data_IF_752915559561
#
_entry.id   IF_752915559561
#
_cell.length_a   1.000
_cell.length_b   1.000
_cell.length_c   1.000
_cell.angle_alpha   90.00
_cell.angle_beta   90.00
_cell.angle_gamma   90.00
#
_symmetry.space_group_name_H-M   'P 1'
#
loop_
_entity.id
_entity.type
_entity.pdbx_description
1 polymer ?
#
# COMPACT_ATOMS: atom_id res chain seq x y z
N UNK A 1 -7.78 14.56 -31.67
CA UNK A 1 -6.68 14.97 -31.33
C UNK A 1 -7.21 14.02 -30.03
N UNK A 2 -6.39 13.05 -29.93
CA UNK A 2 -6.89 12.18 -28.73
C UNK A 2 -5.97 12.23 -27.58
N UNK A 3 -6.48 13.20 -26.30
CA UNK A 3 -6.13 13.45 -25.31
C UNK A 3 -5.94 12.35 -24.92
N UNK A 4 -4.70 11.47 -24.92
CA UNK A 4 -4.08 10.61 -24.06
C UNK A 4 -3.70 11.28 -22.87
N UNK A 5 -4.32 10.86 -21.70
CA UNK A 5 -4.35 11.15 -20.47
C UNK A 5 -3.19 10.23 -19.74
N UNK A 6 -2.22 10.62 -19.42
CA UNK A 6 -0.93 9.46 -18.86
C UNK A 6 -1.54 8.32 -18.14
N UNK A 7 -1.87 7.07 -18.70
CA UNK A 7 -2.14 6.02 -18.25
C UNK A 7 -1.61 5.64 -16.51
N UNK A 8 -2.32 5.73 -15.79
CA UNK A 8 -1.64 5.51 -14.30
C UNK A 8 -1.11 4.12 -14.14
N UNK A 9 -0.04 4.04 -13.99
CA UNK A 9 0.42 2.85 -13.98
C UNK A 9 -0.09 1.78 -12.91
N UNK A 10 -0.27 0.23 -13.52
CA UNK A 10 -1.09 -0.51 -12.39
C UNK A 10 0.06 -0.99 -10.95
N UNK A 11 -0.58 -1.20 -9.91
CA UNK A 11 0.37 -1.32 -8.69
C UNK A 11 0.69 -3.32 -9.03
N UNK A 12 2.24 -3.32 -8.99
CA UNK A 12 2.34 -4.89 -9.09
C UNK A 12 2.83 -4.92 -7.99
N UNK A 13 3.28 -5.70 -7.23
CA UNK A 13 3.93 -6.86 -6.59
C UNK A 13 5.14 -7.37 -5.34
N UNK A 14 6.10 -5.88 -6.91
CA UNK A 14 7.39 -6.32 -6.41
C UNK A 14 8.01 -4.69 -5.74
N UNK A 15 8.52 -5.00 -4.63
CA UNK A 15 8.94 -3.48 -4.00
C UNK A 15 9.63 -3.13 -4.92
N UNK A 16 10.66 -3.35 -5.77
CA UNK A 16 11.43 -3.52 -6.75
C UNK A 16 11.62 -2.83 -7.83
N UNK A 17 10.06 -2.60 -8.04
CA UNK A 17 9.60 -1.75 -9.53
C UNK A 17 8.89 -0.82 -8.78
N UNK A 18 8.55 -0.60 -7.53
CA UNK A 18 7.85 0.71 -7.40
C UNK A 18 8.75 1.89 -7.09
N UNK A 19 8.56 3.03 -7.78
CA UNK A 19 8.97 4.33 -7.59
C UNK A 19 8.62 5.20 -6.68
N UNK A 20 9.57 5.98 -5.76
CA UNK A 20 8.71 6.65 -5.00
C UNK A 20 7.83 8.34 -5.33
N UNK A 21 6.88 8.43 -5.09
CA UNK A 21 6.02 9.23 -5.32
C UNK A 21 5.19 9.50 -6.99
N UNK A 22 5.66 8.06 -7.40
CA UNK A 22 4.50 7.79 -8.63
C UNK A 22 3.35 7.95 -7.85
N UNK A 23 2.34 7.69 -8.82
CA UNK A 23 0.97 7.24 -8.00
C UNK A 23 0.26 5.89 -8.97
N UNK A 24 0.08 5.20 -8.11
CA UNK A 24 -0.61 3.60 -9.11
C UNK A 24 -1.80 3.50 -8.75
N UNK A 25 -2.68 2.98 -10.12
CA UNK A 25 -3.70 1.92 -9.71
C UNK A 25 -3.73 0.82 -9.24
N UNK A 26 -4.30 0.40 -7.75
CA UNK A 26 -4.64 -1.28 -7.20
C UNK A 26 -5.58 -2.11 -8.45
N UNK A 27 -6.17 -2.96 -8.64
CA UNK A 27 -7.10 -3.74 -8.84
C UNK A 27 -8.07 -3.33 -8.63
N UNK A 28 -8.26 -3.07 -7.79
CA UNK A 28 -9.76 -2.27 -7.14
C UNK A 28 -10.33 -0.61 -7.68
N UNK A 29 -9.00 -0.37 -8.56
CA UNK A 29 -9.27 0.85 -9.04
C UNK A 29 -8.85 2.18 -8.20
N UNK A 30 -8.46 1.72 -6.98
CA UNK A 30 -7.50 2.98 -6.10
C UNK A 30 -6.42 3.52 -6.08
N UNK A 31 -6.43 4.43 -6.36
CA UNK A 31 -4.86 5.09 -6.27
C UNK A 31 -3.76 5.30 -4.81
N UNK A 32 -2.89 4.83 -5.22
CA UNK A 32 -1.94 4.60 -4.32
C UNK A 32 -0.79 5.54 -4.80
N UNK A 33 0.17 5.34 -3.69
CA UNK A 33 1.70 6.23 -3.73
C UNK A 33 2.47 5.77 -2.50
N UNK A 34 3.52 5.66 -2.53
CA UNK A 34 4.81 5.35 -1.57
C UNK A 34 6.14 6.67 -1.55
N UNK A 35 6.58 6.57 -0.25
CA UNK A 35 7.52 7.22 -0.31
C UNK A 35 8.47 6.46 -0.23
N UNK A 36 9.92 7.09 -0.22
CA UNK A 36 11.18 6.59 -0.57
C UNK A 36 11.39 5.88 0.07
N UNK A 37 11.32 6.23 1.65
CA UNK A 37 10.83 5.22 2.92
C UNK A 37 10.54 4.12 3.00
N UNK A 38 9.05 4.48 2.54
CA UNK A 38 8.23 3.07 2.46
C UNK A 38 8.96 2.38 1.78
N UNK A 39 8.71 2.17 0.62
CA UNK A 39 9.68 1.65 -0.49
C UNK A 39 10.98 0.77 0.36
N UNK A 40 11.76 1.67 0.61
CA UNK A 40 13.00 0.71 1.14
C UNK A 40 12.41 -0.55 2.22
N UNK A 41 11.58 -0.01 3.07
CA UNK A 41 11.12 -0.81 4.31
C UNK A 41 9.95 -2.17 3.91
N UNK A 42 9.32 -1.72 2.47
CA UNK A 42 9.15 -2.92 2.03
C UNK A 42 9.75 -3.80 1.55
N UNK A 43 10.90 -3.25 0.82
CA UNK A 43 11.93 -4.28 0.50
C UNK A 43 12.79 -5.42 1.53
N UNK A 44 13.01 -4.62 2.73
CA UNK A 44 13.35 -5.16 3.76
C UNK A 44 12.59 -5.80 4.43
N UNK A 45 11.15 -5.81 4.69
CA UNK A 45 10.72 -6.76 5.54
C UNK A 45 9.09 -7.13 4.54
N UNK A 46 9.45 -7.28 3.62
CA UNK A 46 8.22 -7.70 2.46
C UNK A 46 8.60 -7.85 1.68
N UNK A 47 10.14 -8.87 1.53
CA UNK A 47 10.31 -9.22 0.19
C UNK A 47 9.75 -10.47 -1.21
N UNK A 48 7.92 -10.36 -0.06
CA UNK A 48 7.45 -11.10 -1.28
C UNK A 48 6.19 -10.40 -1.83
N UNK A 49 6.21 -9.02 -1.16
CA UNK A 49 5.00 -8.26 -1.65
C UNK A 49 3.83 -8.49 -1.15
N UNK A 50 3.50 -9.12 0.38
CA UNK A 50 2.16 -9.12 0.63
C UNK A 50 1.85 -8.10 1.08
N UNK A 51 2.09 -7.36 1.55
CA UNK A 51 1.91 -5.72 1.02
C UNK A 51 1.17 -5.00 0.08
N UNK A 52 1.41 -5.07 -0.63
CA UNK A 52 1.43 -4.68 -2.57
C UNK A 52 0.42 -5.58 -2.42
N UNK A 53 0.29 -6.92 -2.58
CA UNK A 53 -1.14 -7.80 -2.59
C UNK A 53 -2.15 -7.43 -1.49
N UNK A 54 -2.02 -6.98 -0.12
CA UNK A 54 -3.17 -6.38 0.20
C UNK A 54 -3.92 -5.26 0.07
N UNK A 55 -2.88 -3.74 -1.00
CA UNK A 55 -3.75 -3.05 -1.36
C UNK A 55 -4.45 -3.44 -2.28
N UNK A 56 -3.61 -4.65 -3.19
CA UNK A 56 -4.66 -4.58 -4.80
C UNK A 56 -5.88 -5.07 -4.38
N UNK A 57 -5.62 -6.32 -2.67
CA UNK A 57 -6.93 -6.89 -2.59
C UNK A 57 -7.88 -5.68 -2.35
N UNK A 58 -7.02 -4.71 -1.80
CA UNK A 58 -8.55 -3.71 -0.95
C UNK A 58 -8.69 -3.88 0.07
N UNK A 59 -10.28 -2.91 0.55
CA UNK A 59 -10.76 -3.08 1.68
C UNK A 59 -11.34 -4.35 2.08
N UNK A 60 -11.10 -4.84 3.47
CA UNK A 60 -10.95 -6.18 4.09
C UNK A 60 -11.72 -5.97 5.25
N UNK A 61 -12.70 -6.92 5.80
CA UNK A 61 -13.33 -7.08 6.91
C UNK A 61 -11.81 -7.39 7.92
N UNK A 62 -11.67 -7.03 9.42
CA UNK A 62 -10.73 -6.88 9.72
C UNK A 62 -10.55 -8.02 10.33
N UNK A 63 -11.33 -9.07 10.89
CA UNK A 63 -10.80 -10.52 11.12
C UNK A 63 -10.18 -11.48 10.01
N UNK A 64 -9.53 -12.21 10.31
CA UNK A 64 -9.15 -13.12 9.30
C UNK A 64 -9.03 -13.34 7.97
N UNK A 65 -8.81 -11.56 7.60
CA UNK A 65 -8.47 -11.20 6.07
C UNK A 65 -6.91 -10.22 5.94
N UNK A 66 -6.36 -10.99 5.06
CA UNK A 66 -5.16 -10.08 4.10
C UNK A 66 -5.95 -8.67 3.62
N UNK A 67 -5.45 -8.15 3.63
CA UNK A 67 -5.84 -6.70 2.92
C UNK A 67 -5.63 -5.09 3.36
N UNK A 68 -6.49 -4.21 3.18
CA UNK A 68 -6.82 -2.96 3.96
C UNK A 68 -7.64 -2.89 5.23
N UNK A 69 -7.35 -2.42 6.12
CA UNK A 69 -7.93 -2.36 7.24
C UNK A 69 -8.13 -0.62 7.78
N UNK A 70 -9.20 -0.17 8.67
CA UNK A 70 -8.68 1.15 9.20
C UNK A 70 -7.64 1.14 10.28
N UNK A 71 -6.76 1.94 10.55
CA UNK A 71 -6.03 2.45 10.69
C UNK A 71 -6.60 2.84 12.44
N UNK A 72 -5.64 2.50 13.21
CA UNK A 72 -5.84 2.93 14.80
C UNK A 72 -4.55 4.35 15.25
N UNK A 73 -3.65 4.43 14.17
CA UNK A 73 -2.41 5.20 14.80
C UNK A 73 -3.02 6.69 14.08
N UNK A 74 -3.42 7.69 15.05
CA UNK A 74 -3.31 9.34 14.63
C UNK A 74 -2.88 9.66 13.85
N UNK A 75 -3.51 10.66 13.00
CA UNK A 75 -3.23 11.38 11.91
C UNK A 75 -3.00 9.70 10.17
N UNK A 76 -3.54 9.01 10.27
CA UNK A 76 -3.70 7.71 9.14
C UNK A 76 -5.39 7.39 9.56
N UNK A 77 -5.33 6.85 8.04
CA UNK A 77 -6.65 6.14 7.86
C UNK A 77 -6.82 4.79 7.60
N UNK A 78 -5.56 4.45 7.20
CA UNK A 78 -6.08 3.10 6.56
C UNK A 78 -4.55 2.19 7.03
N UNK A 79 -4.41 0.96 6.92
CA UNK A 79 -3.11 -0.06 7.13
C UNK A 79 -3.59 -1.13 6.67
N UNK A 80 -2.13 -1.77 6.10
CA UNK A 80 -1.97 -2.65 5.46
C UNK A 80 -2.17 -3.81 6.57
N UNK A 81 -3.12 -4.81 6.72
CA UNK A 81 -2.92 -5.97 7.39
C UNK A 81 -2.36 -7.13 6.18
N UNK A 82 -1.05 -8.02 6.95
CA UNK A 82 -1.20 -9.45 6.15
C UNK A 82 -0.58 -10.55 7.02
N UNK A 83 -1.15 -11.87 6.38
CA UNK A 83 -1.38 -12.83 7.78
C UNK A 83 -0.06 -13.73 7.51
N UNK A 84 0.14 -14.49 8.51
CA UNK A 84 1.15 -15.75 8.57
C UNK A 84 2.70 -14.50 8.90
N UNK A 85 4.04 -15.97 7.90
CA UNK A 85 5.19 -14.87 8.35
C UNK A 85 5.29 -14.11 7.66
N UNK A 86 6.18 -12.79 7.70
CA UNK A 86 6.16 -11.56 7.73
C UNK A 86 4.83 -10.48 7.79
N UNK A 87 3.71 -10.95 8.83
CA UNK A 87 2.53 -9.97 8.87
C UNK A 87 3.05 -9.72 10.79
N UNK A 88 3.83 -9.28 11.25
CA UNK A 88 3.97 -9.02 12.53
C UNK A 88 4.62 -7.72 12.09
N UNK A 89 4.41 -7.19 10.65
CA UNK A 89 4.21 -5.83 10.53
C UNK A 89 2.96 -4.89 9.85
N UNK A 90 2.58 -3.57 10.48
CA UNK A 90 1.44 -3.03 9.34
C UNK A 90 2.03 -1.55 8.60
N UNK A 91 1.50 -1.45 7.93
CA UNK A 91 2.06 -0.07 6.90
C UNK A 91 0.62 1.01 6.94
N UNK A 92 1.05 1.58 7.71
CA UNK A 92 0.14 2.63 7.37
C UNK A 92 -0.01 3.97 6.50
N UNK A 93 -1.55 4.35 6.08
CA UNK A 93 -1.02 4.93 4.67
C UNK A 93 -2.25 6.34 5.43
N UNK A 94 -1.95 7.54 4.26
CA UNK A 94 -3.02 8.24 4.78
C UNK A 94 -3.42 8.50 3.08
N UNK A 95 -4.97 9.33 3.32
CA UNK A 95 -5.57 9.98 2.40
C UNK A 95 -4.97 11.44 2.23
N UNK A 96 -4.31 11.99 1.21
CA UNK A 96 -3.37 13.12 0.32
C UNK A 96 -4.49 12.93 -0.84
N UNK A 97 -5.15 14.38 -1.07
CA UNK A 97 -6.12 14.64 -2.19
C UNK A 97 -6.57 12.97 -3.10
N UNK A 98 -7.03 12.55 -2.44
CA UNK A 98 -8.07 10.85 -2.95
C UNK A 98 -6.82 9.72 -2.88
N UNK A 99 -5.33 10.18 -3.14
CA UNK A 99 -4.53 8.97 -2.68
C UNK A 99 -4.43 8.58 -1.90
N UNK A 100 -4.42 6.81 -1.25
CA UNK A 100 -3.68 6.42 -0.14
C UNK A 100 -2.71 6.34 -0.10
N UNK A 101 -1.57 7.37 0.55
CA UNK A 101 0.00 6.98 0.59
C UNK A 101 0.53 6.71 1.67
N UNK A 102 1.48 5.83 1.08
CA UNK A 102 2.26 5.76 2.75
C UNK A 102 3.05 5.93 2.55
N UNK A 103 3.60 6.51 3.58
CA UNK A 103 5.01 7.53 4.31
C UNK A 103 6.14 6.70 4.50
N UNK A 104 5.86 5.56 4.81
CA UNK A 104 6.99 4.48 6.11
C UNK A 104 6.28 4.85 7.64
N UNK A 105 5.46 4.37 7.99
CA UNK A 105 5.17 4.71 9.14
C UNK A 105 4.46 2.73 8.97
N UNK A 106 5.26 2.29 10.04
CA UNK A 106 5.15 0.99 10.41
C UNK A 106 4.75 0.84 12.16
N UNK A 107 3.61 0.19 12.27
CA UNK A 107 3.73 -0.59 13.85
C UNK A 107 4.13 -2.13 13.91
N UNK A 108 4.72 -2.98 14.99
CA UNK A 108 4.59 -4.31 15.36
C UNK A 108 3.06 -4.61 15.46
N UNK A 109 2.86 -5.95 15.43
CA UNK A 109 1.21 -6.21 15.55
C UNK A 109 2.03 -7.02 16.83
#
# INVERSE_FOLDING_TARGET
>A
MSDHEPETPELTNSWQEIQPDVVYQSAEGRLVSFSKAQIQLGILYDPIGKHLRAINKGLVPPKGNTGIVPSEQADYDFKTKVLGFGGDRRFHGKIIECILHFPGKQTNH
#
